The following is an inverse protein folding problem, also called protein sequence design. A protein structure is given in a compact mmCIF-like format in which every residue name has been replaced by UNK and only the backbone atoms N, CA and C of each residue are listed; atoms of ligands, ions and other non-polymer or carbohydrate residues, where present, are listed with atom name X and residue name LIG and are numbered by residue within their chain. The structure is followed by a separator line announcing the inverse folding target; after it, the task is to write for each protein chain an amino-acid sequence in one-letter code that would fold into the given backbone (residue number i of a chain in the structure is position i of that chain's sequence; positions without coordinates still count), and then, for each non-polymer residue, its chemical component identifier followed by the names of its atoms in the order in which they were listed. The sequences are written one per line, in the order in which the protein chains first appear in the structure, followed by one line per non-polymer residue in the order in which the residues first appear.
data_IF_162817948216
#
_entry.id   IF_162817948216
#
_cell.length_a   1.000
_cell.length_b   1.000
_cell.length_c   1.000
_cell.angle_alpha   90.00
_cell.angle_beta   90.00
_cell.angle_gamma   90.00
#
_symmetry.space_group_name_H-M   'P 1'
#
loop_
_entity.id
_entity.type
_entity.pdbx_description
1 polymer ?
#
# COMPACT_ATOMS: atom_id res chain seq x y z
N UNK A 1 -28.18 -72.05 6.06
CA UNK A 1 -29.25 -70.66 6.44
C UNK A 1 -27.61 -69.55 5.85
N UNK A 2 -28.07 -68.92 4.75
CA UNK A 2 -27.46 -67.83 4.67
C UNK A 2 -27.64 -66.40 4.68
N UNK A 3 -26.94 -65.88 5.86
CA UNK A 3 -27.10 -64.43 5.99
C UNK A 3 -26.98 -63.35 5.70
N UNK A 4 -27.82 -62.81 4.84
CA UNK A 4 -27.43 -60.97 4.34
C UNK A 4 -26.98 -59.81 5.30
N UNK A 5 -25.64 -59.42 5.56
CA UNK A 5 -25.62 -58.38 5.65
C UNK A 5 -26.20 -57.07 5.13
N UNK A 6 -27.14 -56.34 5.77
CA UNK A 6 -26.89 -55.09 5.28
C UNK A 6 -26.67 -54.39 5.40
N UNK A 7 -25.57 -53.44 4.87
CA UNK A 7 -24.99 -52.57 4.96
C UNK A 7 -25.93 -51.34 4.84
N UNK A 8 -25.93 -50.27 5.77
CA UNK A 8 -26.23 -49.19 5.86
C UNK A 8 -25.85 -47.91 5.45
N UNK A 9 -25.62 -47.20 4.41
CA UNK A 9 -24.71 -46.32 4.15
C UNK A 9 -25.51 -45.00 4.27
N UNK A 10 -24.77 -44.01 5.56
CA UNK A 10 -25.16 -43.12 6.17
C UNK A 10 -24.25 -42.03 5.40
N UNK A 11 -24.76 -41.14 4.64
CA UNK A 11 -24.47 -40.39 3.31
C UNK A 11 -24.65 -38.63 4.22
N UNK A 12 -23.34 -38.32 5.23
CA UNK A 12 -23.34 -37.11 5.86
C UNK A 12 -23.28 -36.09 4.66
N UNK A 13 -24.46 -34.88 3.94
CA UNK A 13 -24.31 -33.73 3.88
C UNK A 13 -23.82 -33.17 4.47
N UNK A 14 -22.72 -32.84 4.55
CA UNK A 14 -21.68 -31.48 5.11
C UNK A 14 -22.46 -30.18 4.49
N UNK A 15 -23.61 -29.17 4.43
CA UNK A 15 -24.03 -28.03 3.93
C UNK A 15 -23.08 -27.19 4.39
N UNK A 16 -22.26 -26.48 3.77
CA UNK A 16 -21.66 -24.98 3.91
C UNK A 16 -22.71 -24.28 4.36
N UNK A 17 -23.33 -24.06 5.13
CA UNK A 17 -24.02 -22.61 5.93
C UNK A 17 -23.20 -21.61 5.36
N UNK A 18 -23.35 -20.80 4.67
CA UNK A 18 -22.67 -19.21 4.16
C UNK A 18 -23.59 -18.53 5.30
N UNK A 19 -22.88 -18.80 6.50
CA UNK A 19 -23.46 -17.14 7.54
C UNK A 19 -22.74 -15.84 6.68
N UNK A 20 -24.29 -15.04 6.50
CA UNK A 20 -23.61 -13.51 6.19
C UNK A 20 -22.72 -13.20 7.38
N UNK A 21 -21.88 -12.95 7.85
CA UNK A 21 -20.94 -12.75 9.11
C UNK A 21 -21.81 -10.98 9.00
N UNK A 22 -22.49 -10.90 9.99
CA UNK A 22 -23.37 -9.61 10.75
C UNK A 22 -21.66 -9.08 11.33
N UNK A 23 -21.40 -7.91 10.34
CA UNK A 23 -20.12 -7.05 11.10
C UNK A 23 -20.59 -6.29 12.58
N UNK A 24 -20.38 -6.67 13.62
CA UNK A 24 -20.48 -5.99 14.72
C UNK A 24 -19.25 -4.99 14.56
N UNK A 25 -19.90 -3.53 14.08
CA UNK A 25 -19.47 -2.92 14.71
C UNK A 25 -18.75 -2.05 15.69
N UNK A 26 -17.44 -1.91 15.90
CA UNK A 26 -17.13 -1.79 17.53
C UNK A 26 -16.91 -0.11 17.42
N UNK A 27 -17.89 0.24 18.55
CA UNK A 27 -18.08 1.85 18.35
C UNK A 27 -17.17 2.92 19.15
N UNK A 28 -16.01 2.13 19.24
CA UNK A 28 -14.37 2.76 19.43
C UNK A 28 -13.64 1.76 18.97
N UNK A 29 -12.25 2.31 18.42
CA UNK A 29 -11.29 1.62 17.36
C UNK A 29 -10.72 1.08 19.24
N UNK A 30 -10.62 1.55 20.30
CA UNK A 30 -9.88 1.31 21.51
C UNK A 30 -10.16 -0.37 21.77
N UNK A 31 -11.50 -0.86 21.06
CA UNK A 31 -12.18 -2.37 21.31
C UNK A 31 -11.55 -2.94 20.69
N UNK A 32 -10.81 -2.83 19.13
CA UNK A 32 -10.10 -3.82 18.27
C UNK A 32 -8.82 -4.67 18.44
N UNK A 33 -9.16 -5.81 19.20
CA UNK A 33 -8.23 -6.04 19.74
C UNK A 33 -6.78 -6.68 18.64
N UNK A 34 -5.67 -6.09 18.74
CA UNK A 34 -5.10 -5.68 17.19
C UNK A 34 -4.81 -7.27 17.05
N UNK A 35 -4.80 -8.01 15.61
CA UNK A 35 -3.99 -9.20 15.51
C UNK A 35 -2.87 -9.18 15.95
N UNK A 36 -2.84 -10.69 16.93
CA UNK A 36 -1.40 -11.17 17.25
C UNK A 36 -0.51 -10.67 16.79
N UNK A 37 0.25 -10.67 15.62
CA UNK A 37 1.45 -9.95 14.78
C UNK A 37 1.60 -9.04 14.91
N UNK A 38 0.63 -8.22 15.14
CA UNK A 38 0.58 -6.65 14.94
C UNK A 38 1.61 -6.29 16.52
N UNK A 39 1.47 -6.56 17.21
CA UNK A 39 1.75 -6.54 18.72
C UNK A 39 2.92 -6.20 19.11
N UNK A 40 3.85 -6.68 18.53
CA UNK A 40 5.48 -6.70 18.45
C UNK A 40 6.26 -5.59 17.72
N UNK A 41 5.68 -4.30 16.94
CA UNK A 41 6.17 -3.50 16.53
C UNK A 41 6.10 -2.16 17.52
N UNK A 42 8.00 -2.23 17.52
CA UNK A 42 8.55 -1.47 18.92
C UNK A 42 9.42 0.19 17.49
N UNK A 43 9.44 1.22 18.25
CA UNK A 43 9.38 2.26 18.18
C UNK A 43 11.00 2.71 18.38
N UNK A 44 12.13 3.12 17.75
CA UNK A 44 13.40 3.48 17.86
C UNK A 44 13.38 3.45 19.25
N UNK A 45 12.54 4.48 19.97
CA UNK A 45 12.57 5.35 21.65
C UNK A 45 12.64 3.57 22.84
N UNK A 46 12.04 2.55 22.16
CA UNK A 46 11.35 1.41 22.70
C UNK A 46 10.23 1.85 23.00
N UNK A 47 9.27 2.59 22.74
CA UNK A 47 7.71 2.96 22.79
C UNK A 47 7.28 1.79 21.48
N UNK A 48 5.75 1.52 22.19
CA UNK A 48 5.21 0.99 20.71
C UNK A 48 5.03 2.15 19.70
N UNK A 49 5.32 1.82 17.87
CA UNK A 49 5.44 2.24 17.16
C UNK A 49 3.73 2.28 16.75
N UNK A 50 3.36 3.49 16.95
CA UNK A 50 1.72 3.21 16.96
C UNK A 50 1.07 3.15 15.12
N UNK A 51 2.34 4.00 14.59
CA UNK A 51 2.01 4.21 12.85
C UNK A 51 2.41 3.00 12.52
N UNK A 52 3.24 1.99 12.79
CA UNK A 52 3.28 0.43 12.18
C UNK A 52 2.32 -0.11 12.99
N UNK A 53 1.91 -0.44 13.86
CA UNK A 53 0.64 -1.14 14.29
C UNK A 53 -0.81 -0.49 13.63
N UNK A 54 -0.63 0.77 13.34
CA UNK A 54 -2.03 0.78 12.65
C UNK A 54 -1.95 0.12 11.12
N UNK A 55 -0.49 0.49 10.02
CA UNK A 55 -0.72 0.21 9.26
C UNK A 55 -1.08 -1.81 9.41
N UNK A 56 -0.03 -2.11 10.17
CA UNK A 56 -0.45 -3.34 10.07
C UNK A 56 -1.69 -3.83 10.77
N UNK A 57 -2.64 -3.68 11.12
CA UNK A 57 -4.22 -3.29 11.43
C UNK A 57 -5.02 -3.20 10.27
N UNK A 58 -4.56 -2.11 9.87
CA UNK A 58 -5.24 -2.01 8.21
C UNK A 58 -5.33 -2.95 7.32
N UNK A 59 -3.68 -3.21 6.59
CA UNK A 59 -3.34 -4.66 6.39
C UNK A 59 -4.00 -5.96 6.13
N UNK A 60 -4.13 -6.18 7.72
CA UNK A 60 -4.96 -7.74 8.27
C UNK A 60 -6.47 -7.41 8.27
N UNK A 61 -7.16 -6.38 8.65
CA UNK A 61 -8.48 -6.53 8.68
C UNK A 61 -8.81 -5.83 7.37
N UNK A 62 -8.35 -4.65 6.66
CA UNK A 62 -8.95 -3.94 5.37
C UNK A 62 -10.20 -3.87 5.62
N UNK A 63 -10.69 -2.75 6.69
CA UNK A 63 -11.69 -2.77 7.39
C UNK A 63 -11.79 -1.16 7.23
N UNK A 64 -12.90 -0.70 6.41
CA UNK A 64 -13.23 1.03 5.90
C UNK A 64 -14.00 1.28 7.28
N UNK A 65 -14.30 0.83 8.51
CA UNK A 65 -14.97 0.81 9.32
C UNK A 65 -13.76 1.12 10.74
N UNK A 66 -12.58 0.78 10.67
CA UNK A 66 -11.28 0.93 11.32
C UNK A 66 -10.45 2.08 10.66
N UNK A 67 -10.60 2.80 9.55
CA UNK A 67 -10.12 3.87 9.15
C UNK A 67 -11.53 4.68 9.37
N UNK A 68 -12.76 4.70 9.85
CA UNK A 68 -13.45 5.57 10.20
C UNK A 68 -13.76 5.78 11.35
N UNK A 69 -12.99 5.08 12.49
CA UNK A 69 -12.88 5.17 13.78
C UNK A 69 -11.62 6.01 14.30
N UNK A 70 -10.87 6.48 13.09
CA UNK A 70 -9.74 6.97 13.84
C UNK A 70 -10.17 8.74 14.14
N UNK A 71 -9.30 9.50 14.76
CA UNK A 71 -9.72 10.67 14.89
C UNK A 71 -9.31 11.47 14.05
N UNK A 72 -9.70 12.40 13.48
CA UNK A 72 -9.16 13.53 12.18
C UNK A 72 -7.84 14.63 13.11
N UNK A 73 -8.18 14.61 14.22
CA UNK A 73 -7.01 15.33 14.90
C UNK A 73 -5.62 14.97 15.06
N UNK A 74 -4.68 15.12 14.68
CA UNK A 74 -3.03 15.14 14.73
C UNK A 74 -2.16 13.83 14.94
N UNK A 75 -1.75 13.70 13.68
CA UNK A 75 -0.54 12.63 13.87
C UNK A 75 -0.68 12.14 12.24
N UNK A 76 0.57 11.24 11.85
CA UNK A 76 1.24 10.84 11.00
C UNK A 76 0.03 9.92 9.91
N UNK A 77 -0.58 9.05 11.03
CA UNK A 77 -1.73 7.98 10.39
C UNK A 77 -3.29 8.65 11.03
N UNK A 78 -4.02 9.37 10.01
CA UNK A 78 -5.28 9.94 9.82
C UNK A 78 -6.16 9.09 9.05
N UNK A 79 -7.55 9.17 9.61
CA UNK A 79 -8.40 9.16 8.74
C UNK A 79 -8.11 9.01 7.40
N UNK A 80 -7.76 10.02 6.47
CA UNK A 80 -7.51 10.42 5.40
C UNK A 80 -6.49 9.07 5.04
N UNK A 81 -5.16 9.62 5.57
CA UNK A 81 -3.84 8.53 5.38
C UNK A 81 -4.77 7.18 5.11
N UNK A 82 -5.26 6.23 6.30
CA UNK A 82 -6.14 5.01 6.36
C UNK A 82 -7.19 4.89 5.43
N UNK A 83 -8.02 5.64 4.96
CA UNK A 83 -9.05 5.50 3.66
C UNK A 83 -8.37 5.42 2.60
N UNK A 84 -7.38 6.19 2.14
CA UNK A 84 -6.50 6.14 0.86
C UNK A 84 -5.58 4.87 0.83
N UNK A 85 -5.02 4.67 1.90
CA UNK A 85 -4.10 3.44 1.99
C UNK A 85 -5.11 1.89 1.79
N UNK A 86 -6.03 2.37 2.50
CA UNK A 86 -7.06 1.08 2.40
C UNK A 86 -7.41 0.74 0.63
N UNK A 87 -8.11 2.13 0.04
CA UNK A 87 -8.30 1.66 -1.36
C UNK A 87 -7.44 1.62 -2.10
N UNK A 88 -6.26 1.86 -2.16
CA UNK A 88 -5.32 1.00 -2.94
C UNK A 88 -5.13 -0.03 -2.64
N UNK A 89 -5.09 -0.30 -1.30
CA UNK A 89 -5.12 -1.97 -0.81
C UNK A 89 -6.13 -3.22 -1.49
N UNK A 90 -6.82 -2.37 -1.81
CA UNK A 90 -8.21 -2.99 -1.86
C UNK A 90 -8.58 -2.42 -3.38
N UNK A 91 -7.68 -2.22 -4.44
CA UNK A 91 -8.29 -1.53 -5.15
C UNK A 91 -9.56 -0.94 -5.72
N UNK A 92 -9.95 -0.42 -4.61
CA UNK A 92 -11.50 0.29 -4.45
C UNK A 92 -11.88 1.71 -4.22
N UNK A 93 -12.61 2.14 -4.80
CA UNK A 93 -13.12 3.41 -4.45
C UNK A 93 -13.78 3.80 -3.69
N UNK A 94 -14.55 2.81 -3.08
CA UNK A 94 -15.50 2.72 -1.91
C UNK A 94 -14.77 3.75 -1.16
N UNK A 95 -13.75 3.58 -0.02
CA UNK A 95 -13.06 3.78 0.98
C UNK A 95 -13.24 5.52 0.79
N UNK A 96 -13.22 5.86 -0.55
CA UNK A 96 -12.96 7.47 -0.89
C UNK A 96 -14.22 8.23 -0.59
N UNK A 97 -15.02 7.46 -0.61
CA UNK A 97 -16.88 7.83 -0.86
C UNK A 97 -17.04 8.71 0.46
N UNK A 98 -16.31 8.87 1.37
CA UNK A 98 -16.23 9.78 2.93
C UNK A 98 -15.20 10.74 2.38
N UNK A 99 -14.46 11.15 1.52
CA UNK A 99 -13.55 11.93 1.42
C UNK A 99 -14.16 13.27 0.06
N UNK A 100 -13.68 14.03 0.24
CA UNK A 100 -13.97 15.50 -0.63
C UNK A 100 -12.68 15.99 -1.25
N UNK A 101 -12.90 16.91 -2.11
CA UNK A 101 -12.50 17.37 -3.37
C UNK A 101 -10.90 17.11 -3.16
N UNK A 102 -9.20 17.62 -3.23
CA UNK A 102 -8.41 17.02 -3.61
C UNK A 102 -7.62 15.53 -2.41
N UNK A 103 -8.32 15.35 -1.79
CA UNK A 103 -8.18 14.44 -0.89
C UNK A 103 -9.42 13.32 -1.59
N UNK A 104 -10.08 12.81 -1.65
CA UNK A 104 -11.40 12.59 -2.58
C UNK A 104 -10.60 11.66 -3.58
N UNK A 105 -10.11 12.85 -4.80
CA UNK A 105 -8.39 12.66 -5.89
C UNK A 105 -8.25 12.21 -5.33
N UNK A 106 -6.97 12.32 -4.55
CA UNK A 106 -5.64 11.39 -4.18
C UNK A 106 -6.41 10.09 -3.78
N UNK A 107 -7.62 9.52 -2.62
CA UNK A 107 -7.78 8.29 -3.00
C UNK A 107 -8.29 7.49 -3.92
N UNK A 108 -9.25 8.20 -4.80
CA UNK A 108 -9.39 7.50 -6.31
C UNK A 108 -8.59 7.42 -6.92
N UNK A 109 -7.36 8.27 -6.99
CA UNK A 109 -5.81 8.18 -7.62
C UNK A 109 -5.08 6.52 -6.83
N UNK A 110 -5.12 6.79 -5.89
CA UNK A 110 -4.78 5.21 -5.10
C UNK A 110 -5.34 4.16 -5.21
N UNK A 111 -6.56 4.34 -5.46
CA UNK A 111 -7.37 3.20 -5.58
C UNK A 111 -7.31 2.20 -6.74
N UNK A 112 -7.05 3.43 -7.97
CA UNK A 112 -7.08 3.02 -9.32
C UNK A 112 -5.65 2.73 -9.82
N UNK A 113 -4.78 2.99 -9.14
CA UNK A 113 -3.07 3.11 -9.25
C UNK A 113 -3.20 3.77 -10.43
N UNK A 114 -3.31 5.05 -10.75
CA UNK A 114 -3.37 6.30 -11.89
C UNK A 114 -2.75 7.48 -11.84
N UNK A 115 -1.67 7.76 -12.57
CA UNK A 115 -0.81 9.01 -12.34
C UNK A 115 -2.08 9.79 -12.79
N UNK A 116 -2.60 9.91 -13.94
CA UNK A 116 -3.63 10.75 -14.20
C UNK A 116 -4.79 11.08 -14.14
N UNK A 117 -5.37 10.02 -12.78
CA UNK A 117 -6.01 10.84 -11.45
C UNK A 117 -5.24 11.27 -10.66
N UNK A 118 -4.03 11.80 -10.42
CA UNK A 118 -3.28 12.56 -9.45
C UNK A 118 -3.55 14.04 -10.93
N UNK A 119 -2.80 13.65 -11.62
CA UNK A 119 -3.32 14.76 -12.76
C UNK A 119 -4.48 15.88 -12.50
N UNK A 120 -5.45 15.57 -12.16
CA UNK A 120 -6.76 16.32 -11.84
C UNK A 120 -6.53 17.18 -10.47
N UNK A 121 -5.90 16.85 -9.66
CA UNK A 121 -5.51 17.41 -8.06
C UNK A 121 -5.31 18.93 -8.47
N UNK A 122 -5.52 19.65 -8.18
CA UNK A 122 -5.85 21.52 -8.09
C UNK A 122 -4.20 21.79 -6.95
N UNK A 123 -4.27 21.33 -5.82
CA UNK A 123 -3.43 21.65 -5.11
C UNK A 123 -2.50 20.90 -5.39
N UNK A 124 -0.71 21.54 -5.41
CA UNK A 124 0.40 21.31 -6.04
C UNK A 124 1.16 19.76 -4.73
N UNK A 125 0.63 20.65 -3.35
CA UNK A 125 1.49 19.94 -2.47
C UNK A 125 0.39 18.27 -1.98
N UNK A 126 -0.90 18.10 -2.50
CA UNK A 126 -1.36 17.29 -2.72
C UNK A 126 -1.23 16.46 -3.91
N UNK A 127 -0.86 16.93 -4.97
CA UNK A 127 -0.64 15.78 -6.11
C UNK A 127 0.72 15.26 -6.05
N UNK A 128 1.57 15.96 -5.26
CA UNK A 128 3.00 14.93 -4.91
C UNK A 128 2.64 14.25 -4.04
N UNK A 129 1.79 14.30 -3.09
CA UNK A 129 1.18 13.31 -2.43
C UNK A 129 0.88 12.53 -2.89
N UNK A 130 -0.10 12.73 -3.87
CA UNK A 130 -0.74 11.77 -4.36
C UNK A 130 0.26 10.45 -5.49
N UNK A 131 1.26 11.01 -6.06
CA UNK A 131 2.46 10.59 -6.88
C UNK A 131 3.22 10.14 -5.76
N UNK A 132 3.57 10.25 -4.71
CA UNK A 132 4.18 9.42 -3.22
C UNK A 132 3.30 8.28 -2.78
N UNK A 133 1.77 8.47 -2.64
CA UNK A 133 1.43 7.33 -2.58
C UNK A 133 0.87 6.97 -3.47
N UNK A 134 1.32 6.56 -4.39
CA UNK A 134 1.42 5.72 -5.94
C UNK A 134 2.42 4.81 -5.54
N UNK A 135 3.36 5.28 -5.37
CA UNK A 135 4.49 5.04 -5.31
C UNK A 135 4.74 3.88 -4.66
N UNK A 136 4.19 3.96 -2.88
CA UNK A 136 4.07 3.44 -1.83
C UNK A 136 3.46 2.13 -2.06
N UNK A 137 2.13 2.66 -2.26
CA UNK A 137 1.57 1.08 -2.70
C UNK A 137 1.33 0.86 -3.79
N UNK A 138 1.81 0.99 -4.91
CA UNK A 138 2.39 0.17 -5.94
C UNK A 138 2.91 -1.47 -5.27
N UNK A 139 1.75 -2.18 -5.21
CA UNK A 139 1.82 -3.32 -4.61
C UNK A 139 2.85 -4.26 -5.86
N UNK A 140 4.32 -4.23 -5.74
CA UNK A 140 4.88 -4.62 -6.11
C UNK A 140 5.52 -6.27 -5.60
N UNK A 141 5.27 -7.22 -6.49
CA UNK A 141 4.98 -8.36 -5.47
C UNK A 141 6.35 -9.52 -6.34
N UNK A 142 6.24 -9.06 -7.16
CA UNK A 142 7.54 -9.14 -8.13
C UNK A 142 7.75 -8.48 -9.48
N UNK A 143 9.00 -8.76 -10.16
CA UNK A 143 9.41 -7.89 -11.30
C UNK A 143 8.61 -8.71 -12.54
N UNK A 144 7.43 -9.57 -12.41
CA UNK A 144 6.36 -9.74 -13.25
C UNK A 144 5.56 -8.96 -13.28
N UNK A 145 5.06 -8.25 -12.23
CA UNK A 145 4.34 -6.89 -12.19
C UNK A 145 4.09 -5.79 -12.84
N UNK A 146 5.40 -5.50 -13.24
CA UNK A 146 5.99 -4.50 -14.39
C UNK A 146 5.21 -4.79 -15.74
N UNK A 147 5.52 -6.24 -15.71
CA UNK A 147 4.81 -6.68 -17.10
C UNK A 147 3.64 -5.50 -17.80
N UNK A 148 3.33 -4.93 -19.15
CA UNK A 148 2.29 -4.07 -19.23
C UNK A 148 2.11 -3.04 -19.06
N UNK A 149 3.14 -2.42 -17.95
CA UNK A 149 2.96 -0.89 -17.64
C UNK A 149 3.80 -0.13 -18.81
N UNK A 150 3.64 0.87 -18.61
CA UNK A 150 4.28 1.75 -19.91
C UNK A 150 4.76 3.12 -19.22
N UNK A 151 5.69 3.59 -19.73
CA UNK A 151 5.92 5.19 -19.64
C UNK A 151 6.32 5.08 -17.83
N UNK A 152 5.88 6.69 -16.81
CA UNK A 152 5.68 6.78 -16.12
C UNK A 152 6.04 5.76 -14.57
N UNK A 153 4.69 4.79 -15.21
CA UNK A 153 4.82 3.98 -14.19
C UNK A 153 5.28 2.74 -14.46
N UNK A 154 6.03 2.26 -15.47
CA UNK A 154 7.23 1.25 -15.39
C UNK A 154 7.94 1.43 -15.44
N UNK A 155 8.61 3.12 -14.90
CA UNK A 155 9.70 3.80 -14.30
C UNK A 155 10.06 3.41 -13.01
N UNK A 156 8.38 3.78 -12.38
CA UNK A 156 8.54 3.88 -10.65
C UNK A 156 8.52 2.53 -10.44
N UNK A 157 8.07 1.42 -11.20
CA UNK A 157 7.61 -0.20 -10.62
C UNK A 157 9.04 -0.52 -10.74
N UNK A 158 9.99 -0.48 -11.61
CA UNK A 158 11.62 -0.76 -11.79
C UNK A 158 12.50 -0.42 -10.77
N UNK A 159 12.18 0.84 -10.53
CA UNK A 159 12.96 1.97 -8.82
C UNK A 159 12.86 1.05 -7.92
N UNK A 160 11.56 0.60 -7.54
CA UNK A 160 11.28 -0.31 -6.56
C UNK A 160 11.64 -1.69 -6.13
N UNK A 161 12.25 -2.49 -7.46
CA UNK A 161 11.81 -4.12 -8.08
C UNK A 161 13.51 -4.15 -7.93
N UNK A 162 13.83 -3.03 -8.34
CA UNK A 162 15.69 -3.23 -8.99
C UNK A 162 16.50 -3.68 -7.61
N UNK A 163 16.53 -5.03 -7.98
CA UNK A 163 17.87 -5.18 -7.04
C UNK A 163 18.81 -5.80 -7.23
N UNK A 164 19.52 -5.06 -8.26
CA UNK A 164 20.70 -4.60 -8.89
C UNK A 164 20.48 -3.93 -9.80
N UNK A 165 21.77 -2.94 -10.55
CA UNK A 165 21.90 -1.92 -11.58
C UNK A 165 21.39 -2.59 -13.10
N UNK A 166 21.20 -3.62 -13.11
CA UNK A 166 21.13 -4.49 -14.39
C UNK A 166 19.86 -3.98 -14.63
N UNK A 167 18.52 -4.17 -13.91
CA UNK A 167 17.40 -3.58 -13.85
C UNK A 167 17.53 -2.54 -13.94
N UNK A 168 17.86 -1.55 -13.51
CA UNK A 168 17.51 -0.09 -13.75
C UNK A 168 17.69 0.00 -15.15
N UNK A 169 18.82 -0.21 -16.14
CA UNK A 169 18.94 -0.48 -17.57
C UNK A 169 17.38 -0.31 -18.46
N UNK A 170 16.52 -1.04 -18.00
CA UNK A 170 15.39 -1.10 -18.93
C UNK A 170 14.35 0.29 -18.40
N UNK A 171 14.84 1.19 -17.74
CA UNK A 171 14.50 2.76 -17.79
C UNK A 171 14.76 3.18 -19.13
N UNK A 172 14.40 4.00 -19.84
CA UNK A 172 14.79 4.85 -20.86
C UNK A 172 15.75 5.93 -19.92
N UNK A 173 16.41 5.96 -20.27
CA UNK A 173 17.43 7.17 -19.60
C UNK A 173 16.82 8.28 -20.38
N UNK A 174 16.68 8.37 -21.39
CA UNK A 174 16.69 10.04 -22.33
C UNK A 174 14.72 10.44 -22.33
N UNK A 175 13.62 9.32 -21.68
CA UNK A 175 12.50 10.13 -21.38
C UNK A 175 12.75 10.03 -19.78
N UNK A 176 12.98 9.31 -19.06
CA UNK A 176 13.16 8.69 -17.13
C UNK A 176 14.75 9.27 -16.60
N UNK A 177 15.31 10.50 -16.91
CA UNK A 177 16.52 10.86 -16.64
C UNK A 177 16.75 10.73 -14.89
N UNK A 178 15.98 11.62 -14.15
CA UNK A 178 15.85 11.24 -13.04
C UNK A 178 15.71 10.11 -11.93
N UNK A 179 14.58 9.49 -12.82
CA UNK A 179 13.83 7.94 -12.42
C UNK A 179 15.33 6.97 -12.09
N UNK A 180 15.60 7.37 -13.51
CA UNK A 180 16.97 5.93 -13.67
C UNK A 180 17.89 6.29 -13.00
N UNK A 181 18.60 7.53 -12.33
CA UNK A 181 19.42 7.81 -11.42
C UNK A 181 19.13 7.17 -10.40
N UNK A 182 17.51 7.61 -9.97
CA UNK A 182 17.64 7.25 -8.66
C UNK A 182 17.09 5.60 -8.27
N UNK A 183 17.03 4.55 -9.84
CA UNK A 183 17.03 3.46 -9.74
C UNK A 183 18.29 3.23 -8.90
N UNK A 184 19.16 3.37 -9.78
CA UNK A 184 20.65 3.14 -9.50
C UNK A 184 20.55 3.07 -8.01
N UNK A 185 20.81 4.78 -7.27
CA UNK A 185 21.02 5.23 -6.18
C UNK A 185 20.45 3.85 -5.51
N UNK A 186 19.09 3.91 -5.42
CA UNK A 186 18.44 2.97 -4.77
C UNK A 186 18.78 1.25 -4.73
N UNK A 187 19.34 1.32 -6.09
CA UNK A 187 20.23 -0.68 -5.55
C UNK A 187 21.39 -0.80 -5.36
N UNK A 188 22.14 0.24 -5.71
CA UNK A 188 22.98 0.46 -4.47
C UNK A 188 22.91 0.63 -3.43
N UNK A 189 22.18 1.26 -3.13
CA UNK A 189 21.97 2.28 -1.36
C UNK A 189 22.98 3.20 -1.31
N UNK A 190 23.70 4.06 -2.24
CA UNK A 190 24.50 5.00 -2.46
C UNK A 190 23.53 6.34 -2.23
N UNK A 191 23.62 7.63 -1.53
CA UNK A 191 23.30 8.39 -1.59
C UNK A 191 23.59 9.76 -2.39
N UNK A 192 24.85 9.32 -2.32
CA UNK A 192 26.17 10.58 -3.20
C UNK A 192 25.35 10.46 -4.59
N UNK A 193 24.77 9.44 -5.16
CA UNK A 193 23.86 9.39 -6.19
C UNK A 193 22.63 10.44 -6.88
N UNK A 194 22.25 10.33 -5.60
CA UNK A 194 20.74 11.39 -5.24
C UNK A 194 21.47 12.66 -6.05
N UNK A 195 22.52 13.28 -5.74
CA UNK A 195 22.31 14.76 -5.96
C UNK A 195 22.45 14.80 -7.64
N UNK A 196 22.90 13.54 -8.49
CA UNK A 196 22.68 14.12 -9.38
C UNK A 196 20.72 14.05 -10.32
N UNK A 197 20.07 13.67 -9.79
CA UNK A 197 18.90 13.99 -9.89
C UNK A 197 18.65 15.63 -9.71
N UNK A 198 18.05 16.14 -11.25
CA UNK A 198 17.64 17.74 -11.57
C UNK A 198 16.24 17.86 -10.60
N UNK A 199 15.59 17.23 -10.46
CA UNK A 199 14.34 17.14 -9.94
C UNK A 199 13.88 17.03 -8.07
N UNK A 200 13.71 18.45 -8.01
CA UNK A 200 13.97 18.74 -5.86
C UNK A 200 13.39 17.06 -5.57
N UNK A 201 12.26 16.75 -5.90
CA UNK A 201 11.31 16.21 -5.79
C UNK A 201 11.62 14.96 -5.84
N UNK A 202 11.82 14.39 -6.96
CA UNK A 202 12.67 12.93 -7.18
C UNK A 202 13.92 12.91 -6.13
N UNK A 203 15.14 14.03 -6.28
CA UNK A 203 15.90 13.63 -5.35
C UNK A 203 15.77 13.65 -3.68
N UNK A 204 14.73 14.14 -3.64
CA UNK A 204 14.25 14.09 -2.16
C UNK A 204 13.76 12.96 -1.63
N UNK A 205 13.45 11.95 -2.92
CA UNK A 205 12.69 10.37 -2.78
C UNK A 205 13.75 9.98 -2.41
N UNK A 206 14.55 9.85 -3.79
CA UNK A 206 15.88 9.54 -3.97
C UNK A 206 16.80 9.46 -2.32
N UNK A 207 17.04 10.54 -1.63
CA UNK A 207 17.90 9.90 -0.20
C UNK A 207 17.03 9.81 0.38
N UNK A 208 16.19 9.83 0.77
CA UNK A 208 14.95 9.36 1.65
C UNK A 208 15.24 7.67 1.42
N UNK A 209 14.40 7.04 0.62
CA UNK A 209 14.66 5.68 0.38
C UNK A 209 15.91 5.09 0.82
N UNK A 210 16.79 5.66 0.18
CA UNK A 210 18.25 5.27 -0.43
C UNK A 210 19.08 5.36 1.61
N UNK A 211 18.57 6.28 2.31
CA UNK A 211 18.98 6.09 3.62
C UNK A 211 17.94 4.94 3.88
N UNK A 212 16.98 4.96 4.38
CA UNK A 212 16.11 3.90 4.87
C UNK A 212 16.27 2.42 4.69
N UNK A 213 16.57 1.81 3.52
CA UNK A 213 16.77 0.52 3.10
C UNK A 213 18.30 -0.10 3.62
N UNK A 214 19.03 0.49 4.04
CA UNK A 214 20.19 0.38 4.98
C UNK A 214 20.01 -0.16 6.88
N UNK A 215 18.81 -0.25 6.62
CA UNK A 215 18.41 -1.04 8.27
C UNK A 215 17.93 -1.97 7.83
#
# INVERSE_FOLDING_TARGET
MKNNGMFLLVIVVLGCVQGESVDVVPNNVADIIPPQNCSHLIASDGGPDLTATRYCILEATKSIQYCRGLSGDSGVFTQRVCLTTLAALINSTKPCESLSGDDGLLCVAAAKHSLAECDKIQANETKDECVRTLGKNANIKSREDCEGQTGEDLAWCLIYNAEDEIECLKIDPTSYTDESIFCVANSRGEVGICEKIGDDIVRSMCVREVTTRRI
#
